data_IF_478588277640
#
_entry.id   IF_478588277640
#
_cell.length_a   1.000
_cell.length_b   1.000
_cell.length_c   1.000
_cell.angle_alpha   90.00
_cell.angle_beta   90.00
_cell.angle_gamma   90.00
#
_symmetry.space_group_name_H-M   'P 1'
#
loop_
_entity.id
_entity.type
_entity.pdbx_description
1 polymer ?
#
# COMPACT_ATOMS: atom_id res chain seq x y z
N UNK A 1 -10.30 11.72 -14.63
CA UNK A 1 -9.71 10.42 -14.78
C UNK A 1 -11.08 9.56 -14.65
N UNK A 2 -11.57 9.03 -15.38
CA UNK A 2 -12.92 8.04 -14.75
C UNK A 2 -12.68 6.98 -13.87
N UNK A 3 -13.09 6.40 -12.59
CA UNK A 3 -12.44 5.66 -11.58
C UNK A 3 -13.09 4.31 -12.26
N UNK A 4 -12.70 3.01 -12.17
CA UNK A 4 -12.98 1.78 -12.54
C UNK A 4 -13.54 1.18 -11.47
N UNK A 5 -15.14 0.55 -11.64
CA UNK A 5 -15.58 0.29 -10.38
C UNK A 5 -15.50 -1.35 -9.92
N UNK A 6 -14.89 -2.29 -9.27
CA UNK A 6 -14.66 -3.21 -9.15
C UNK A 6 -15.60 -3.82 -7.68
N UNK A 7 -16.00 -5.21 -7.90
CA UNK A 7 -16.54 -5.83 -7.23
C UNK A 7 -15.00 -6.10 -5.13
N UNK A 8 -14.21 -5.89 -5.63
CA UNK A 8 -13.19 -6.54 -4.83
C UNK A 8 -11.80 -6.23 -5.39
N UNK A 9 -10.75 -5.21 -4.33
CA UNK A 9 -8.82 -5.62 -4.47
C UNK A 9 -8.42 -6.49 -3.35
N UNK A 10 -7.74 -7.61 -3.80
CA UNK A 10 -6.60 -7.62 -3.28
C UNK A 10 -5.27 -7.39 -3.54
N UNK A 11 -4.75 -7.21 -2.25
CA UNK A 11 -3.64 -6.71 -2.31
C UNK A 11 -2.25 -7.75 -1.15
N UNK A 12 -0.87 -7.84 -1.57
CA UNK A 12 -0.13 -8.73 -0.96
C UNK A 12 1.62 -7.57 -0.98
N UNK A 13 2.11 -7.95 -0.21
CA UNK A 13 3.40 -7.81 -0.50
C UNK A 13 3.85 -6.20 -0.41
N UNK A 14 2.97 -5.85 -0.21
CA UNK A 14 3.02 -4.09 0.02
C UNK A 14 4.37 -3.85 0.79
N UNK A 15 5.19 -4.11 1.81
CA UNK A 15 6.20 -3.93 2.58
C UNK A 15 6.39 -2.60 2.85
N UNK A 16 5.16 -1.77 3.39
CA UNK A 16 5.35 -0.81 4.04
C UNK A 16 6.62 -0.77 5.23
N UNK A 17 7.19 0.72 5.39
CA UNK A 17 8.53 0.77 6.01
C UNK A 17 10.03 0.06 5.39
N UNK A 18 9.83 -0.12 3.99
CA UNK A 18 10.55 -0.21 3.29
C UNK A 18 11.26 0.46 2.00
N UNK A 19 12.54 0.60 1.33
CA UNK A 19 13.36 1.86 0.51
C UNK A 19 12.09 0.87 -0.73
N UNK A 20 12.34 -0.27 -0.89
CA UNK A 20 11.55 -1.17 -2.16
C UNK A 20 9.69 -0.83 -2.40
N UNK A 21 9.12 -0.46 -1.14
CA UNK A 21 7.90 -0.09 -1.24
C UNK A 21 7.34 0.68 -2.26
N UNK A 22 6.53 1.00 -3.40
CA UNK A 22 6.07 1.24 -4.33
C UNK A 22 4.81 2.08 -4.21
N UNK A 23 4.90 2.62 -2.77
CA UNK A 23 3.81 3.63 -2.46
C UNK A 23 3.48 4.78 -3.53
N UNK A 24 3.62 5.24 -4.51
CA UNK A 24 3.25 6.16 -5.26
C UNK A 24 2.29 5.52 -6.23
N UNK A 25 2.58 4.61 -6.94
CA UNK A 25 1.94 3.67 -8.04
C UNK A 25 0.78 3.34 -6.86
N UNK A 26 1.01 2.39 -6.06
CA UNK A 26 -0.21 1.99 -4.91
C UNK A 26 -1.24 2.90 -4.82
N UNK A 27 -1.51 3.76 -4.22
CA UNK A 27 -1.97 5.23 -4.59
C UNK A 27 -2.40 5.92 -5.69
N UNK A 28 -1.83 5.39 -7.07
CA UNK A 28 -2.11 5.79 -8.12
C UNK A 28 -3.54 4.84 -8.42
N UNK A 29 -2.82 3.45 -8.33
CA UNK A 29 -3.97 2.38 -8.55
C UNK A 29 -5.37 2.37 -7.63
N UNK A 30 -5.46 2.81 -6.82
CA UNK A 30 -6.83 2.94 -5.75
C UNK A 30 -7.51 4.28 -6.06
N UNK A 31 -6.77 5.28 -7.14
CA UNK A 31 -6.93 6.34 -7.15
C UNK A 31 -7.89 5.88 -8.53
N UNK A 32 -7.53 5.06 -9.45
CA UNK A 32 -7.91 5.01 -10.33
C UNK A 32 -8.91 3.65 -10.57
N UNK A 33 -8.92 2.79 -9.22
CA UNK A 33 -9.85 1.83 -9.11
C UNK A 33 -11.04 2.05 -8.02
N UNK A 34 -11.84 1.73 -7.72
CA UNK A 34 -13.15 1.71 -6.81
C UNK A 34 -13.57 0.15 -6.42
N UNK A 35 -13.71 -0.13 -5.22
CA UNK A 35 -14.09 -1.21 -4.51
C UNK A 35 -14.59 -0.96 -3.88
N UNK A 36 -16.05 -2.08 -3.61
CA UNK A 36 -16.61 -2.94 -2.36
C UNK A 36 -15.41 -3.29 -1.60
N UNK A 37 -15.04 -4.11 -1.72
CA UNK A 37 -14.34 -4.77 -1.07
C UNK A 37 -12.94 -4.51 -0.81
N UNK A 38 -12.12 -4.33 0.12
CA UNK A 38 -10.48 -4.97 0.08
C UNK A 38 -10.22 -5.19 1.00
N UNK A 39 -9.55 -6.59 0.35
CA UNK A 39 -8.38 -7.20 1.29
C UNK A 39 -7.31 -7.25 1.16
N UNK A 40 -6.47 -7.73 2.26
CA UNK A 40 -4.66 -7.51 2.59
C UNK A 40 -4.58 -8.83 2.93
N UNK A 41 -3.99 -9.33 2.06
CA UNK A 41 -3.04 -11.02 2.23
C UNK A 41 -2.56 -11.14 2.61
N UNK A 42 -1.23 -10.07 3.44
CA UNK A 42 0.06 -10.45 3.98
C UNK A 42 1.21 -9.39 3.96
N UNK A 43 1.65 -9.02 4.40
CA UNK A 43 3.22 -8.58 4.16
C UNK A 43 2.99 -7.50 4.17
N UNK A 44 2.18 -6.10 4.59
CA UNK A 44 1.71 -4.70 4.27
C UNK A 44 2.50 -4.09 5.27
N UNK A 45 3.14 -4.59 5.99
CA UNK A 45 4.05 -3.72 7.02
C UNK A 45 5.36 -4.42 7.61
N UNK A 46 6.38 -3.58 6.90
CA UNK A 46 7.69 -4.57 7.08
C UNK A 46 8.00 -4.23 9.26
N UNK A 47 7.66 -4.89 9.86
CA UNK A 47 8.10 -4.48 11.29
C UNK A 47 9.60 -5.09 11.30
N UNK A 48 10.48 -5.78 10.61
CA UNK A 48 11.43 -6.00 10.57
C UNK A 48 12.59 -5.00 10.32
N UNK A 49 11.92 -4.37 9.64
CA UNK A 49 12.92 -2.72 8.96
C UNK A 49 12.74 -2.18 10.09
N UNK A 50 11.60 -2.39 10.75
CA UNK A 50 10.91 -1.14 12.05
C UNK A 50 12.27 -1.50 13.02
N UNK A 51 12.77 -2.69 13.66
CA UNK A 51 13.09 -3.34 14.73
C UNK A 51 14.11 -2.75 14.47
N UNK A 52 14.82 -3.09 13.39
CA UNK A 52 16.40 -2.49 13.19
C UNK A 52 16.88 -0.99 12.92
N UNK A 53 15.79 -0.11 13.21
CA UNK A 53 15.72 0.97 13.22
C UNK A 53 16.44 1.66 11.19
N UNK A 54 15.71 0.42 10.65
CA UNK A 54 16.25 0.61 9.22
C UNK A 54 14.95 1.64 8.44
N UNK A 55 13.70 2.17 8.93
CA UNK A 55 12.46 2.67 8.65
C UNK A 55 12.77 3.34 7.10
N UNK A 56 12.27 2.97 6.15
CA UNK A 56 11.97 4.30 5.23
C UNK A 56 10.41 3.87 4.65
N UNK A 57 10.20 5.31 5.80
CA UNK A 57 8.78 5.57 5.71
C UNK A 57 8.75 7.16 4.94
N UNK A 58 8.35 7.17 3.41
CA UNK A 58 7.98 7.95 2.54
C UNK A 58 6.27 8.91 2.92
N UNK A 59 5.86 10.03 2.34
CA UNK A 59 4.85 10.60 2.31
C UNK A 59 3.71 9.54 1.89
N UNK A 60 3.89 8.95 0.59
CA UNK A 60 3.68 8.16 0.16
C UNK A 60 2.63 7.11 0.92
N UNK A 61 3.78 6.63 1.63
CA UNK A 61 3.49 5.66 2.38
C UNK A 61 2.94 5.44 3.97
N UNK A 62 2.64 7.26 4.06
CA UNK A 62 1.78 7.51 5.13
C UNK A 62 0.68 7.84 4.61
N UNK A 63 0.14 8.27 3.49
CA UNK A 63 -0.71 8.57 2.79
C UNK A 63 -1.81 7.14 2.42
N UNK A 64 -0.94 5.87 2.44
CA UNK A 64 -2.02 4.61 2.50
C UNK A 64 -2.30 4.39 3.81
N UNK A 65 -1.56 4.65 4.79
CA UNK A 65 -2.30 4.43 5.72
C UNK A 65 -2.97 5.17 6.51
N UNK A 66 -3.41 6.39 6.35
CA UNK A 66 -4.67 7.40 6.33
C UNK A 66 -5.09 7.27 5.69
#
# INVERSE_FOLDING_TARGET
MTTQQVRSIFLSDIHLGTKACQASQLLEFLKAYSSENLFLLGDIVDLWAMSRGGVCWSASQNTFVQ
#
